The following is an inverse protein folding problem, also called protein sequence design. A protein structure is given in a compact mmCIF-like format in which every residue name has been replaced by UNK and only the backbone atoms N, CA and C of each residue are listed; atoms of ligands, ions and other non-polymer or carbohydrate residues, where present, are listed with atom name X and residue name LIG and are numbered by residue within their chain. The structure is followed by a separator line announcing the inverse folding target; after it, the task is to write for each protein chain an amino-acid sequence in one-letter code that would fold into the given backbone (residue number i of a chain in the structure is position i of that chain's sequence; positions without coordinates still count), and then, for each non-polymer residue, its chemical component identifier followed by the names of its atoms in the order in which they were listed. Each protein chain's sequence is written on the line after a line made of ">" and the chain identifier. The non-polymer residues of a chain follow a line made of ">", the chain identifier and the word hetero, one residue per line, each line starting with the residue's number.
data_IF_824307340348
#
_entry.id   IF_824307340348
#
_cell.length_a   1.000
_cell.length_b   1.000
_cell.length_c   1.000
_cell.angle_alpha   90.00
_cell.angle_beta   90.00
_cell.angle_gamma   90.00
#
_symmetry.space_group_name_H-M   'P 1'
#
loop_
_entity.id
_entity.type
_entity.pdbx_description
1 polymer ?
#
# COMPACT_ATOMS: atom_id res chain seq x y z
N UNK A 1 2.09 -39.91 -1.91
CA UNK A 1 1.27 -39.28 -0.88
C UNK A 1 1.80 -38.15 0.20
N UNK A 2 2.60 -37.04 0.08
CA UNK A 2 2.96 -36.48 0.83
C UNK A 2 2.03 -35.69 1.69
N UNK A 3 1.31 -35.36 2.73
CA UNK A 3 0.56 -35.36 3.41
C UNK A 3 1.42 -33.60 3.90
N UNK A 4 1.16 -32.76 3.03
CA UNK A 4 1.72 -31.51 3.47
C UNK A 4 0.90 -30.93 4.58
N UNK A 5 1.81 -30.78 5.60
CA UNK A 5 1.03 -30.93 6.99
C UNK A 5 0.68 -29.25 7.54
N UNK A 6 -0.33 -28.57 7.02
CA UNK A 6 -0.43 -27.41 6.95
C UNK A 6 -0.53 -26.80 8.59
N UNK A 7 0.50 -26.37 8.95
CA UNK A 7 0.58 -25.98 10.10
C UNK A 7 -0.21 -24.88 10.77
N UNK A 8 -1.15 -25.18 11.35
CA UNK A 8 -2.24 -23.96 11.76
C UNK A 8 -1.45 -23.46 13.19
N UNK A 9 -1.05 -22.48 13.40
CA UNK A 9 -0.51 -21.87 14.09
C UNK A 9 -1.72 -22.39 15.61
N UNK A 10 -0.76 -22.37 16.47
CA UNK A 10 -1.73 -22.85 17.89
C UNK A 10 -2.19 -21.08 18.57
N UNK A 11 -1.03 -20.32 18.50
CA UNK A 11 -1.48 -18.84 18.88
C UNK A 11 -3.04 -18.18 17.81
N UNK A 12 -3.08 -18.70 16.70
CA UNK A 12 -4.53 -18.46 15.77
C UNK A 12 -5.59 -18.79 16.16
N UNK A 13 -5.40 -20.29 16.30
CA UNK A 13 -6.16 -21.38 16.91
C UNK A 13 -7.03 -21.00 18.25
N UNK A 14 -6.32 -20.54 19.21
CA UNK A 14 -6.48 -20.65 20.63
C UNK A 14 -7.66 -19.28 20.27
N UNK A 15 -6.73 -17.83 19.31
CA UNK A 15 -7.75 -16.70 19.51
C UNK A 15 -9.30 -17.48 18.80
N UNK A 16 -9.40 -18.25 17.36
CA UNK A 16 -10.54 -18.20 16.88
C UNK A 16 -11.31 -19.06 18.29
N UNK A 17 -10.77 -20.03 19.03
CA UNK A 17 -11.51 -20.89 19.93
C UNK A 17 -12.15 -19.69 20.89
N UNK A 18 -11.36 -18.77 21.38
CA UNK A 18 -11.77 -17.80 22.40
C UNK A 18 -12.85 -16.53 21.66
N UNK A 19 -12.80 -17.18 20.66
CA UNK A 19 -14.39 -15.95 19.81
C UNK A 19 -14.74 -16.38 19.68
N UNK A 20 -15.36 -17.84 20.40
CA UNK A 20 -16.70 -18.54 19.65
C UNK A 20 -16.69 -19.73 18.57
N UNK A 21 -15.22 -19.78 18.07
CA UNK A 21 -15.04 -20.73 17.28
C UNK A 21 -15.12 -20.58 15.36
N UNK A 22 -14.73 -19.10 15.36
CA UNK A 22 -15.23 -18.15 14.28
C UNK A 22 -14.77 -16.67 14.49
N UNK A 23 -13.96 -16.32 13.51
CA UNK A 23 -13.79 -15.14 13.06
C UNK A 23 -14.05 -14.34 12.02
N UNK A 24 -14.03 -12.90 11.56
CA UNK A 24 -14.62 -12.63 9.97
C UNK A 24 -13.19 -12.82 9.15
N UNK A 25 -13.43 -12.38 8.16
CA UNK A 25 -11.88 -12.66 7.71
C UNK A 25 -10.62 -11.19 7.56
N UNK A 26 -11.87 -10.34 7.65
CA UNK A 26 -10.85 -9.06 8.56
C UNK A 26 -9.89 -9.52 9.85
N UNK A 27 -10.44 -9.98 10.66
CA UNK A 27 -10.02 -9.81 11.95
C UNK A 27 -9.09 -11.01 11.52
N UNK A 28 -8.85 -12.56 10.86
CA UNK A 28 -7.89 -13.39 10.62
C UNK A 28 -6.98 -12.25 9.62
N UNK A 29 -7.24 -11.63 8.93
CA UNK A 29 -6.21 -11.21 7.98
C UNK A 29 -5.75 -10.05 9.01
N UNK A 30 -6.27 -9.20 9.77
CA UNK A 30 -5.53 -8.61 10.89
C UNK A 30 -4.21 -9.01 11.45
N UNK A 31 -4.93 -10.18 12.01
CA UNK A 31 -4.30 -11.16 13.13
C UNK A 31 -3.08 -11.58 12.11
N UNK A 32 -2.96 -12.63 10.98
CA UNK A 32 -1.89 -13.25 10.02
C UNK A 32 -1.25 -11.98 9.96
N UNK A 33 -1.57 -10.44 9.65
CA UNK A 33 -0.28 -9.58 9.30
C UNK A 33 0.48 -8.78 10.36
N UNK A 34 -0.89 -8.44 11.59
CA UNK A 34 -0.53 -7.21 12.21
C UNK A 34 -0.06 -7.94 13.52
N UNK A 35 -0.57 -8.84 14.03
CA UNK A 35 -0.23 -9.56 16.00
C UNK A 35 1.49 -9.01 15.92
N UNK A 36 1.21 -8.63 17.20
CA UNK A 36 2.91 -7.92 17.13
C UNK A 36 3.90 -9.11 17.40
N UNK A 37 3.52 -10.43 18.04
CA UNK A 37 4.28 -11.26 18.56
C UNK A 37 4.20 -12.22 17.74
N UNK A 38 2.99 -12.82 16.33
CA UNK A 38 2.99 -13.60 15.50
C UNK A 38 2.72 -12.82 14.30
N UNK A 39 2.00 -12.43 13.56
CA UNK A 39 2.11 -11.76 12.57
C UNK A 39 3.08 -11.18 11.99
N UNK A 40 3.13 -11.28 10.38
CA UNK A 40 3.74 -11.00 9.43
C UNK A 40 4.80 -9.90 9.30
N UNK A 41 3.87 -8.43 9.60
CA UNK A 41 4.93 -7.45 9.58
C UNK A 41 4.80 -7.08 11.14
N UNK A 42 3.88 -7.39 11.98
CA UNK A 42 3.77 -7.16 12.96
C UNK A 42 4.65 -7.39 13.92
N UNK A 43 5.23 -9.09 14.06
CA UNK A 43 6.54 -9.55 14.86
C UNK A 43 7.50 -9.10 13.67
N UNK A 44 8.36 -8.50 12.83
CA UNK A 44 9.05 -8.47 12.35
C UNK A 44 9.25 -9.20 11.23
N UNK A 45 8.75 -10.41 11.03
CA UNK A 45 8.89 -11.52 10.14
C UNK A 45 9.54 -11.26 8.66
N UNK A 46 8.43 -10.12 8.46
CA UNK A 46 8.47 -9.78 6.73
C UNK A 46 10.20 -9.35 6.38
N UNK A 47 10.13 -10.24 5.23
CA UNK A 47 11.28 -10.34 4.29
C UNK A 47 11.29 -9.43 2.83
N UNK A 48 11.30 -8.29 2.75
CA UNK A 48 10.94 -7.97 1.56
C UNK A 48 12.36 -7.78 0.39
N UNK A 49 11.89 -7.79 -1.17
CA UNK A 49 13.19 -7.61 -1.95
C UNK A 49 13.75 -8.68 -2.74
N UNK A 50 14.80 -8.99 -3.20
CA UNK A 50 14.35 -10.13 -4.32
C UNK A 50 15.09 -11.45 -3.29
N UNK A 51 15.65 -11.17 -2.29
CA UNK A 51 15.93 -12.15 -1.27
C UNK A 51 15.05 -12.81 -0.48
N UNK A 52 13.76 -11.99 -0.30
CA UNK A 52 12.49 -12.26 0.41
C UNK A 52 11.46 -12.50 -0.31
N UNK A 53 10.49 -12.60 0.48
CA UNK A 53 9.26 -13.42 -0.16
C UNK A 53 8.45 -12.79 -1.47
N UNK A 54 8.23 -11.31 -1.41
CA UNK A 54 8.07 -10.54 -2.96
C UNK A 54 8.90 -9.71 -3.09
N UNK A 55 8.64 -8.91 -4.10
CA UNK A 55 9.49 -7.80 -4.54
C UNK A 55 8.79 -6.69 -4.42
N UNK A 56 8.51 -5.61 -3.99
CA UNK A 56 8.02 -4.11 -4.14
C UNK A 56 9.03 -3.60 -4.98
N UNK A 57 8.54 -2.53 -5.45
CA UNK A 57 8.88 -1.40 -6.53
C UNK A 57 10.15 -0.80 -6.20
N UNK A 58 10.43 -0.42 -4.92
CA UNK A 58 11.82 0.22 -4.00
C UNK A 58 12.41 -1.24 -4.00
N UNK A 59 12.38 -2.21 -3.74
CA UNK A 59 13.22 -3.39 -3.45
C UNK A 59 13.82 -3.88 -4.64
N UNK A 60 13.10 -3.54 -5.79
CA UNK A 60 13.97 -4.08 -7.20
C UNK A 60 15.05 -3.02 -7.26
N UNK A 61 14.75 -2.19 -7.55
CA UNK A 61 15.70 -0.32 -7.49
C UNK A 61 15.59 0.23 -7.18
N UNK A 62 16.88 0.92 -6.63
CA UNK A 62 16.98 2.55 -6.58
C UNK A 62 16.30 3.45 -7.42
N UNK A 63 16.13 2.90 -8.39
CA UNK A 63 15.67 3.75 -9.37
C UNK A 63 14.28 4.29 -9.49
N UNK A 64 13.24 3.41 -8.89
CA UNK A 64 12.03 3.79 -8.01
C UNK A 64 12.01 5.04 -7.68
N UNK A 65 12.90 4.86 -7.02
CA UNK A 65 12.94 6.10 -5.45
C UNK A 65 13.69 7.45 -6.26
N UNK A 66 14.39 7.10 -7.37
CA UNK A 66 14.65 8.27 -8.10
C UNK A 66 13.64 9.15 -8.81
N UNK A 67 12.65 8.23 -9.12
CA UNK A 67 11.76 8.79 -9.64
C UNK A 67 10.75 9.24 -9.23
N UNK A 68 10.50 8.54 -7.38
CA UNK A 68 9.56 9.55 -7.07
C UNK A 68 10.00 10.97 -6.58
N UNK A 69 11.26 10.33 -6.25
CA UNK A 69 12.18 11.33 -5.97
C UNK A 69 12.02 12.68 -6.48
N UNK A 70 12.03 12.48 -7.71
CA UNK A 70 11.97 13.58 -8.51
C UNK A 70 10.95 14.43 -8.43
N UNK A 71 9.97 13.67 -8.67
CA UNK A 71 8.39 14.17 -8.17
C UNK A 71 8.11 15.03 -7.06
N UNK A 72 8.72 14.26 -5.70
CA UNK A 72 8.33 14.90 -4.97
C UNK A 72 9.49 15.77 -4.68
N UNK A 73 10.76 16.29 -5.15
CA UNK A 73 11.43 17.30 -5.69
C UNK A 73 10.50 18.80 -6.32
N UNK A 74 10.13 18.35 -7.07
CA UNK A 74 9.28 18.82 -8.03
C UNK A 74 8.05 19.84 -7.47
N UNK A 75 7.57 19.03 -6.37
CA UNK A 75 6.41 19.50 -5.10
C UNK A 75 7.13 20.40 -4.10
N UNK A 76 7.91 20.10 -3.75
CA UNK A 76 8.86 20.56 -2.71
C UNK A 76 9.28 21.72 -3.06
N UNK A 77 10.19 21.86 -4.06
CA UNK A 77 10.27 23.49 -4.93
C UNK A 77 8.82 24.00 -5.12
N UNK A 78 7.51 23.74 -5.25
CA UNK A 78 6.33 24.60 -5.11
C UNK A 78 6.17 24.99 -3.99
N UNK A 79 5.59 24.06 -3.07
CA UNK A 79 5.50 24.51 -1.64
C UNK A 79 6.70 26.04 -1.37
N UNK A 80 8.13 25.58 -1.33
CA UNK A 80 8.89 26.72 -0.95
C UNK A 80 8.70 27.52 -1.78
N UNK A 81 8.15 27.79 -2.94
CA UNK A 81 7.95 29.24 -3.37
C UNK A 81 6.91 29.52 -3.46
N UNK A 82 5.19 28.97 -3.13
CA UNK A 82 4.33 29.61 -3.13
C UNK A 82 4.05 29.92 -1.31
N UNK A 83 4.87 30.68 -0.42
CA UNK A 83 4.69 31.02 0.30
C UNK A 83 4.57 30.59 1.67
N UNK A 84 4.89 29.25 1.34
CA UNK A 84 5.25 28.33 2.63
C UNK A 84 6.62 28.16 3.31
N UNK A 85 7.57 28.79 2.65
CA UNK A 85 8.80 28.95 2.86
C UNK A 85 9.39 29.03 4.24
N UNK A 86 8.53 29.68 4.86
CA UNK A 86 8.82 29.68 6.46
C UNK A 86 8.28 28.63 7.18
N UNK A 87 7.61 27.76 6.66
CA UNK A 87 7.14 26.56 7.63
C UNK A 87 8.36 25.37 7.47
N UNK A 88 7.96 24.39 8.36
CA UNK A 88 9.33 23.35 8.29
C UNK A 88 7.84 22.61 7.33
N UNK A 89 8.68 21.96 6.52
CA UNK A 89 8.23 20.87 5.34
C UNK A 89 8.24 19.41 5.51
N UNK A 90 7.77 18.42 5.80
CA UNK A 90 7.63 17.43 5.74
C UNK A 90 7.35 16.46 4.47
N UNK A 91 8.32 15.39 4.79
CA UNK A 91 7.83 13.84 3.75
C UNK A 91 7.84 12.89 4.59
N UNK A 92 6.79 12.45 4.60
CA UNK A 92 5.67 11.28 5.22
C UNK A 92 5.51 9.93 4.02
N UNK A 93 6.32 9.01 4.98
CA UNK A 93 6.05 7.56 4.51
C UNK A 93 5.40 6.66 5.14
N UNK A 94 4.11 6.16 4.96
CA UNK A 94 3.43 5.43 5.72
C UNK A 94 4.13 4.05 5.31
N UNK A 95 4.00 2.86 6.19
CA UNK A 95 4.23 1.68 5.88
C UNK A 95 5.80 1.23 5.47
N UNK A 96 6.50 2.03 5.56
CA UNK A 96 8.07 2.23 4.77
C UNK A 96 8.64 0.79 4.70
N UNK A 97 8.27 -0.19 4.76
CA UNK A 97 8.50 -1.60 4.69
C UNK A 97 10.06 -1.66 5.52
N UNK A 98 11.48 -1.91 4.81
CA UNK A 98 12.19 -2.15 5.14
C UNK A 98 13.00 -0.85 5.57
N UNK A 99 12.47 -0.10 4.79
CA UNK A 99 13.40 1.21 4.83
C UNK A 99 14.03 1.56 3.67
N UNK A 100 13.66 1.03 2.57
CA UNK A 100 14.81 0.85 1.21
C UNK A 100 13.81 1.76 0.33
N UNK A 101 12.91 2.52 0.64
CA UNK A 101 12.08 3.33 -0.33
C UNK A 101 12.49 4.85 0.30
N UNK A 102 12.34 4.80 1.53
CA UNK A 102 12.86 6.34 2.40
C UNK A 102 14.19 6.64 2.26
N UNK A 103 15.21 5.65 2.32
CA UNK A 103 16.98 5.64 2.15
C UNK A 103 16.94 5.92 0.36
N UNK A 104 16.79 5.23 -0.69
CA UNK A 104 16.53 5.81 -1.59
C UNK A 104 16.51 7.53 -2.14
N UNK A 105 15.15 7.73 -1.22
CA UNK A 105 14.46 9.06 -1.84
C UNK A 105 15.62 9.93 -1.06
N UNK A 106 15.53 9.87 0.68
CA UNK A 106 16.83 11.10 0.85
C UNK A 106 17.99 10.72 0.12
N UNK A 107 18.77 9.82 -0.08
CA UNK A 107 19.70 10.16 -0.90
C UNK A 107 19.77 10.91 -2.19
N UNK A 108 18.36 10.69 -3.18
CA UNK A 108 18.14 11.50 -4.05
C UNK A 108 18.19 12.93 -3.93
N UNK A 109 17.53 13.04 -2.65
CA UNK A 109 17.14 14.77 -2.19
C UNK A 109 17.96 15.46 -1.91
N UNK A 110 19.18 14.73 -1.34
CA UNK A 110 20.49 15.02 -0.48
C UNK A 110 21.62 15.71 -2.10
N UNK A 111 21.58 14.86 -3.03
CA UNK A 111 22.29 15.07 -4.00
C UNK A 111 21.73 15.68 -5.05
N UNK A 112 20.73 16.13 -5.28
CA UNK A 112 19.97 17.14 -5.54
C UNK A 112 20.25 18.85 -5.64
N UNK A 113 21.02 19.00 -7.01
CA UNK A 113 21.65 20.50 -6.45
C UNK A 113 20.69 21.83 -6.71
N UNK A 114 19.41 21.09 -6.18
CA UNK A 114 18.35 22.42 -6.24
C UNK A 114 18.27 22.36 -4.24
N UNK A 115 18.93 21.88 -3.54
CA UNK A 115 18.94 21.97 -2.17
C UNK A 115 17.32 22.37 -1.76
N UNK A 116 16.63 21.26 -2.25
CA UNK A 116 15.23 20.95 -2.15
C UNK A 116 14.73 20.43 -0.60
N UNK A 117 15.94 19.42 -0.58
CA UNK A 117 15.64 18.15 1.24
C UNK A 117 16.27 19.76 1.94
N UNK A 118 16.69 21.08 2.17
CA UNK A 118 17.06 21.81 3.03
C UNK A 118 15.86 22.34 3.87
N UNK A 119 15.66 22.35 5.07
CA UNK A 119 14.63 22.23 6.08
C UNK A 119 13.02 21.33 6.04
N UNK A 120 13.34 20.23 5.33
CA UNK A 120 12.43 19.03 5.28
C UNK A 120 12.77 18.31 6.08
N UNK A 121 11.78 17.52 7.10
CA UNK A 121 11.78 16.53 8.08
C UNK A 121 11.46 15.14 7.45
N UNK A 122 11.84 14.21 7.71
CA UNK A 122 11.57 12.77 7.52
C UNK A 122 10.56 12.33 8.42
N UNK A 123 9.60 11.74 7.89
CA UNK A 123 8.70 10.65 8.90
C UNK A 123 8.30 9.43 8.27
N UNK A 124 8.63 9.27 9.13
CA UNK A 124 7.84 7.20 8.68
C UNK A 124 7.02 7.24 9.72
N UNK A 125 5.65 6.59 9.04
CA UNK A 125 4.93 6.38 10.11
C UNK A 125 4.71 4.71 10.15
N UNK A 126 4.93 4.17 11.05
CA UNK A 126 4.67 2.65 11.01
C UNK A 126 4.52 1.95 12.45
N UNK A 127 3.20 1.29 12.58
CA UNK A 127 2.83 0.67 13.48
C UNK A 127 3.42 -0.52 15.09
N UNK A 128 4.75 -1.24 13.27
CA UNK A 128 5.00 -2.40 13.77
C UNK A 128 6.38 -2.08 13.90
N UNK A 129 6.41 -2.83 15.57
CA UNK A 129 7.81 -2.32 16.12
C UNK A 129 9.15 -2.98 15.59
N UNK A 130 8.66 -3.78 14.64
CA UNK A 130 9.65 -5.42 14.08
C UNK A 130 10.22 -4.20 12.78
N UNK A 131 9.41 -3.69 12.63
CA UNK A 131 9.64 -2.93 10.80
C UNK A 131 10.29 -2.01 11.70
N UNK A 132 10.26 -1.08 12.62
CA UNK A 132 11.02 0.21 13.08
C UNK A 132 12.39 -0.29 12.96
N UNK A 133 12.80 -1.17 13.64
CA UNK A 133 13.88 -1.27 14.10
C UNK A 133 14.64 -1.98 12.41
N UNK A 134 14.51 -2.74 11.33
CA UNK A 134 14.59 -2.66 10.61
C UNK A 134 15.34 -1.66 9.68
N UNK A 135 13.80 -0.43 9.74
CA UNK A 135 13.80 0.46 9.26
C UNK A 135 15.44 1.51 9.87
N UNK A 136 15.60 1.41 11.19
CA UNK A 136 16.31 2.11 11.74
C UNK A 136 17.84 1.66 11.24
N UNK A 137 18.23 0.67 11.16
CA UNK A 137 19.28 -0.25 10.61
C UNK A 137 19.57 0.32 9.10
N UNK A 138 18.34 0.47 8.22
CA UNK A 138 18.56 0.98 6.89
C UNK A 138 18.95 2.18 7.01
N UNK A 139 18.47 3.17 7.64
CA UNK A 139 18.91 4.72 7.72
C UNK A 139 19.72 5.12 8.73
N UNK A 140 20.17 4.28 9.13
CA UNK A 140 21.78 4.88 10.27
C UNK A 140 22.58 5.15 9.57
N UNK A 141 22.98 5.87 8.14
CA UNK A 141 23.71 6.32 7.71
C UNK A 141 23.29 7.71 7.82
N UNK A 142 21.99 8.44 7.30
CA UNK A 142 21.59 9.26 7.38
C UNK A 142 21.56 10.23 8.34
N UNK A 143 20.88 9.07 9.47
CA UNK A 143 20.89 9.14 10.62
C UNK A 143 22.23 10.06 11.64
N UNK A 144 23.01 9.63 10.99
CA UNK A 144 24.92 10.02 11.57
C UNK A 144 24.96 11.34 10.92
N UNK A 145 24.40 11.46 9.77
CA UNK A 145 24.61 12.51 9.35
C UNK A 145 23.85 13.89 9.69
N UNK A 146 23.11 13.13 10.49
CA UNK A 146 22.33 14.39 11.29
C UNK A 146 20.57 14.82 10.26
N UNK A 147 20.53 13.90 9.48
CA UNK A 147 19.33 14.40 9.08
C UNK A 147 17.76 14.05 10.11
N UNK A 148 17.43 14.89 9.83
CA UNK A 148 15.94 14.55 10.54
C UNK A 148 14.92 13.76 10.35
N UNK A 149 14.83 12.66 11.02
CA UNK A 149 14.64 11.17 10.80
C UNK A 149 13.84 10.56 11.87
N UNK A 150 12.30 10.62 11.91
CA UNK A 150 10.97 10.27 12.98
C UNK A 150 10.60 9.21 12.91
N UNK A 151 10.59 8.72 13.63
CA UNK A 151 9.08 7.50 13.59
C UNK A 151 8.16 7.81 14.99
N UNK A 152 6.74 7.82 14.02
CA UNK A 152 6.13 8.10 14.72
C UNK A 152 4.42 7.16 14.25
N UNK A 153 3.62 6.74 15.53
CA UNK A 153 2.30 6.41 15.12
C UNK A 153 1.46 7.70 14.53
N UNK A 154 0.51 7.52 13.44
CA UNK A 154 -0.21 8.33 13.07
C UNK A 154 -1.02 9.41 14.28
N UNK A 155 -1.36 8.82 15.11
CA UNK A 155 -2.09 9.14 16.74
C UNK A 155 -1.13 10.69 17.09
N UNK A 156 0.05 10.39 17.00
CA UNK A 156 1.20 11.14 17.39
C UNK A 156 1.39 12.33 16.89
N UNK A 157 1.01 12.44 15.50
CA UNK A 157 1.46 13.84 14.56
C UNK A 157 -0.23 14.39 15.04
N UNK A 158 0.30 15.69 15.26
CA UNK A 158 -0.89 16.90 15.36
C UNK A 158 -2.21 17.29 14.19
N UNK A 159 -2.96 17.56 14.40
CA UNK A 159 -3.89 17.69 13.87
C UNK A 159 -4.00 19.03 12.87
N UNK A 160 -4.35 19.51 11.63
CA UNK A 160 -4.04 20.31 11.01
C UNK A 160 -2.52 21.24 11.02
N UNK A 161 -1.12 20.31 11.26
CA UNK A 161 0.59 20.91 11.47
C UNK A 161 0.77 20.47 10.97
N UNK A 162 0.60 19.56 9.46
CA UNK A 162 1.54 19.11 8.64
C UNK A 162 1.78 19.71 7.26
N UNK A 163 2.55 20.32 6.80
CA UNK A 163 3.06 21.14 5.47
C UNK A 163 4.12 20.22 4.93
N UNK A 164 3.51 19.32 3.61
CA UNK A 164 4.20 18.34 2.57
C UNK A 164 3.54 17.63 2.43
N UNK A 165 4.39 16.60 2.42
CA UNK A 165 4.22 15.42 1.05
C UNK A 165 4.06 14.08 1.89
N UNK A 166 2.84 13.76 1.39
CA UNK A 166 2.55 12.14 2.44
C UNK A 166 2.28 11.17 1.01
N UNK A 167 3.15 9.75 1.72
CA UNK A 167 3.40 8.55 0.45
C UNK A 167 3.15 7.53 1.11
N UNK A 168 2.25 6.70 0.46
CA UNK A 168 1.90 5.52 0.73
C UNK A 168 2.11 4.64 -0.54
N UNK A 169 3.06 3.67 -0.10
CA UNK A 169 3.39 3.10 -1.55
C UNK A 169 3.11 1.35 -0.90
N UNK A 170 2.13 0.86 -1.74
CA UNK A 170 1.69 -0.66 -1.52
C UNK A 170 1.67 -0.81 -0.25
N UNK A 171 0.48 -0.06 0.57
CA UNK A 171 -0.03 -0.08 2.00
C UNK A 171 -1.13 -0.42 1.90
N UNK A 172 -1.70 0.04 1.22
CA UNK A 172 -3.20 0.03 1.16
C UNK A 172 -4.25 -1.25 1.08
N UNK A 173 -3.23 -2.61 -0.48
CA UNK A 173 -3.48 -3.27 -0.57
C UNK A 173 -3.26 -4.95 0.63
N UNK A 174 -2.28 -4.00 1.58
CA UNK A 174 -1.94 -4.91 2.80
C UNK A 174 -3.03 -4.66 4.06
N UNK A 175 -3.96 -3.47 4.22
CA UNK A 175 -5.17 -3.37 5.18
C UNK A 175 -6.11 -4.42 5.35
N UNK A 176 -6.31 -4.81 6.70
CA UNK A 176 -7.19 -6.18 6.58
C UNK A 176 -8.58 -5.59 5.39
N UNK A 177 -9.05 -6.53 4.90
CA UNK A 177 -10.70 -6.99 3.71
C UNK A 177 -11.63 -7.24 4.82
N UNK A 178 -12.55 -6.83 4.73
CA UNK A 178 -14.36 -8.01 4.69
C UNK A 178 -14.28 -8.16 3.22
N UNK A 179 -14.24 -10.07 3.02
CA UNK A 179 -14.58 -10.43 2.30
C UNK A 179 -16.37 -11.23 2.47
N UNK A 180 -16.81 -10.90 1.02
CA UNK A 180 -18.19 -10.96 0.89
C UNK A 180 -18.25 -11.67 -0.27
N UNK A 181 -19.19 -12.88 0.51
CA UNK A 181 -19.95 -14.03 -0.58
C UNK A 181 -21.10 -13.94 -0.98
N UNK A 182 -21.39 -14.09 -2.37
CA UNK A 182 -22.85 -14.51 -2.51
C UNK A 182 -23.34 -15.71 -2.24
N UNK A 183 -23.93 -16.56 -1.60
CA UNK A 183 -24.52 -17.75 -1.63
C UNK A 183 -26.36 -17.75 -1.31
N UNK A 184 -26.77 -18.50 -1.71
CA UNK A 184 -27.81 -19.05 -1.44
C UNK A 184 -28.78 -17.68 -1.67
N UNK A 185 -28.70 -17.04 -2.77
CA UNK A 185 -29.40 -15.89 -3.23
C UNK A 185 -28.69 -14.82 -2.47
N UNK A 186 -27.93 -14.60 -1.22
CA UNK A 186 -27.86 -13.71 -0.52
C UNK A 186 -26.42 -13.17 0.25
N UNK A 187 -25.86 -12.26 0.37
CA UNK A 187 -24.67 -11.91 1.24
C UNK A 187 -24.53 -12.26 2.25
N UNK A 188 -23.25 -12.88 2.36
CA UNK A 188 -22.63 -13.29 3.54
C UNK A 188 -21.09 -12.47 3.83
N UNK A 189 -20.41 -12.39 5.06
CA UNK A 189 -19.05 -11.90 5.09
C UNK A 189 -18.82 -13.66 5.47
N UNK A 190 -17.26 -13.53 4.64
CA UNK A 190 -16.29 -14.86 4.94
C UNK A 190 -15.87 -14.78 5.96
N UNK A 191 -15.85 -15.93 7.39
CA UNK A 191 -14.77 -15.71 7.96
C UNK A 191 -14.06 -17.29 8.14
N UNK A 192 -13.41 -17.44 8.82
CA UNK A 192 -12.32 -18.42 9.54
C UNK A 192 -12.82 -18.87 10.32
N UNK A 193 -12.91 -20.21 10.24
CA UNK A 193 -13.42 -21.11 11.47
C UNK A 193 -11.98 -22.53 11.61
N UNK A 194 -12.61 -22.59 12.72
CA UNK A 194 -11.30 -24.18 13.07
C UNK A 194 -12.09 -25.38 13.47
N UNK A 195 -12.06 -26.44 12.51
CA UNK A 195 -12.22 -27.50 12.38
C UNK A 195 -11.18 -28.20 13.70
N UNK A 196 -11.98 -28.67 14.70
CA UNK A 196 -11.05 -29.60 15.64
C UNK A 196 -10.75 -30.84 15.24
N UNK A 197 -11.96 -31.58 14.33
CA UNK A 197 -11.47 -32.86 13.80
C UNK A 197 -10.63 -33.47 12.86
N UNK A 198 -10.78 -32.04 11.96
CA UNK A 198 -9.23 -32.15 10.76
C UNK A 198 -8.25 -31.46 11.45
N UNK A 199 -8.26 -31.16 12.41
CA UNK A 199 -7.44 -29.79 12.85
C UNK A 199 -7.22 -28.75 11.77
N UNK A 200 -8.20 -28.26 10.80
CA UNK A 200 -7.90 -27.38 10.09
C UNK A 200 -8.63 -26.12 9.91
N UNK A 201 -8.00 -24.74 9.28
CA UNK A 201 -8.64 -23.93 9.45
C UNK A 201 -9.46 -23.86 8.25
N UNK A 202 -10.94 -23.67 8.17
CA UNK A 202 -11.58 -23.39 6.66
C UNK A 202 -12.37 -21.84 6.62
N UNK A 203 -12.92 -22.00 5.59
CA UNK A 203 -14.09 -20.80 5.23
C UNK A 203 -14.77 -20.80 5.79
N UNK A 204 -15.81 -20.29 6.35
CA UNK A 204 -17.09 -20.23 6.79
C UNK A 204 -18.21 -18.87 6.65
N UNK A 205 -18.93 -18.92 6.54
CA UNK A 205 -20.21 -17.60 6.28
C UNK A 205 -20.79 -17.00 7.45
N UNK A 206 -20.75 -15.84 7.82
CA UNK A 206 -21.09 -15.37 8.74
C UNK A 206 -22.14 -14.22 8.70
N UNK A 207 -23.16 -13.85 9.22
CA UNK A 207 -24.34 -12.64 8.44
C UNK A 207 -23.21 -11.15 8.41
N UNK A 208 -24.01 -10.78 6.94
CA UNK A 208 -23.58 -9.41 6.86
C UNK A 208 -23.85 -8.56 8.06
N UNK A 209 -23.16 -7.36 8.37
CA UNK A 209 -23.24 -6.47 9.41
C UNK A 209 -23.85 -5.49 8.67
N UNK A 210 -24.93 -4.57 9.92
CA UNK A 210 -25.39 -3.43 9.20
C UNK A 210 -24.64 -2.00 9.00
N UNK A 211 -24.00 -2.22 9.31
CA UNK A 211 -22.39 -1.13 8.67
C UNK A 211 -21.83 -1.36 7.53
N UNK A 212 -21.34 -2.87 7.17
CA UNK A 212 -20.88 -3.30 6.02
C UNK A 212 -22.05 -3.08 4.80
N UNK A 213 -23.36 -3.80 5.31
CA UNK A 213 -24.88 -3.49 4.35
C UNK A 213 -25.01 -2.20 3.81
N UNK A 214 -24.76 -0.91 5.13
CA UNK A 214 -24.94 0.11 4.11
C UNK A 214 -24.13 0.75 3.72
N UNK A 215 -23.08 0.40 4.02
CA UNK A 215 -21.35 0.54 3.00
C UNK A 215 -21.74 0.40 1.72
N UNK A 216 -22.36 -0.74 1.45
CA UNK A 216 -22.57 -0.97 0.28
C UNK A 216 -23.55 -0.15 -0.54
N UNK A 217 -25.13 -0.31 -0.10
CA UNK A 217 -26.05 0.01 -0.55
C UNK A 217 -25.28 1.69 -0.85
N UNK A 218 -24.30 2.78 0.12
CA UNK A 218 -24.11 4.24 0.01
C UNK A 218 -23.12 3.81 -1.53
N UNK A 219 -22.44 2.71 -2.10
CA UNK A 219 -21.51 2.11 -3.05
C UNK A 219 -22.76 2.87 -4.05
N UNK A 220 -23.36 1.55 -4.16
CA UNK A 220 -24.49 1.56 -5.22
C UNK A 220 -25.07 2.75 -5.15
N UNK A 221 -25.58 3.17 -4.58
CA UNK A 221 -26.00 5.19 -4.57
C UNK A 221 -25.33 5.82 -5.19
N UNK A 222 -24.28 5.98 -4.86
CA UNK A 222 -23.04 7.03 -5.34
C UNK A 222 -22.71 7.14 -6.51
N UNK A 223 -22.03 5.41 -6.56
CA UNK A 223 -20.97 5.21 -7.81
C UNK A 223 -21.58 4.26 -8.91
N UNK A 224 -22.62 3.37 -8.54
CA UNK A 224 -23.31 2.43 -9.55
C UNK A 224 -22.95 1.77 -9.08
N UNK A 225 -21.91 0.72 -7.99
CA UNK A 225 -21.35 -0.30 -7.76
C UNK A 225 -22.36 -1.34 -6.87
N UNK A 226 -22.84 -2.66 -8.03
CA UNK A 226 -24.08 -3.10 -7.32
C UNK A 226 -23.02 -4.60 -6.81
N UNK A 227 -23.91 -5.25 -5.99
CA UNK A 227 -23.11 -6.04 -5.11
C UNK A 227 -24.50 -6.82 -4.39
N UNK A 228 -23.97 -8.25 -4.93
CA UNK A 228 -23.48 -9.39 -5.97
C UNK A 228 -23.40 -8.65 -7.34
N UNK A 229 -22.91 -8.67 -8.36
CA UNK A 229 -23.37 -8.22 -9.94
C UNK A 229 -24.43 -9.11 -10.44
N UNK A 230 -25.12 -8.48 -11.41
CA UNK A 230 -26.51 -9.04 -11.38
C UNK A 230 -26.36 -10.75 -11.75
N UNK A 231 -25.47 -10.81 -12.28
CA UNK A 231 -25.14 -12.40 -13.01
C UNK A 231 -23.64 -12.88 -12.41
N UNK A 232 -23.71 -12.67 -10.82
CA UNK A 232 -23.16 -13.10 -10.17
C UNK A 232 -23.12 -14.95 -10.04
N UNK A 233 -22.11 -15.31 -9.99
CA UNK A 233 -22.02 -17.20 -9.75
C UNK A 233 -22.21 -17.47 -8.23
N UNK A 234 -22.98 -18.60 -7.90
CA UNK A 234 -23.06 -18.80 -7.06
C UNK A 234 -21.57 -19.04 -6.25
N UNK A 235 -21.11 -18.98 -5.10
CA UNK A 235 -20.32 -18.43 -4.35
C UNK A 235 -19.23 -17.69 -5.29
N UNK A 236 -19.40 -16.61 -5.80
CA UNK A 236 -18.63 -15.21 -6.00
C UNK A 236 -18.53 -14.67 -5.14
N UNK A 237 -17.65 -14.17 -4.69
CA UNK A 237 -16.70 -13.52 -3.40
C UNK A 237 -16.07 -11.89 -3.97
N UNK A 238 -15.72 -11.18 -2.82
CA UNK A 238 -15.13 -10.12 -3.39
C UNK A 238 -14.22 -9.40 -1.76
N UNK A 239 -13.71 -9.48 -1.87
CA UNK A 239 -12.76 -8.12 -1.19
C UNK A 239 -13.78 -6.94 -1.09
N UNK A 240 -14.10 -6.13 0.49
CA UNK A 240 -14.42 -4.58 0.73
C UNK A 240 -13.37 -4.23 1.36
N UNK A 241 -12.88 -3.08 1.14
CA UNK A 241 -12.32 -2.31 2.28
C UNK A 241 -12.38 -1.16 2.92
N UNK A 242 -13.58 -1.49 4.13
CA UNK A 242 -13.63 -0.88 5.25
C UNK A 242 -12.85 0.11 5.86
N UNK A 243 -11.78 -0.15 5.67
CA UNK A 243 -10.92 0.77 6.71
C UNK A 243 -10.42 1.83 5.88
N UNK A 244 -10.78 2.16 4.23
CA UNK A 244 -10.04 2.71 3.73
C UNK A 244 -10.07 4.50 3.95
N UNK A 245 -11.77 4.43 4.47
CA UNK A 245 -12.15 5.65 4.19
C UNK A 245 -11.61 6.21 5.99
N UNK A 246 -11.83 5.36 6.81
CA UNK A 246 -11.38 5.82 8.24
C UNK A 246 -9.11 6.28 8.11
N UNK A 247 -8.88 5.30 7.26
CA UNK A 247 -7.40 5.69 7.05
C UNK A 247 -7.39 6.79 6.27
N UNK A 248 -7.55 7.05 5.48
CA UNK A 248 -8.07 8.80 4.64
C UNK A 248 -8.28 9.71 6.18
N UNK A 249 -9.36 9.79 6.25
CA UNK A 249 -9.27 10.28 7.49
C UNK A 249 -8.59 10.58 8.02
N UNK A 250 -7.78 9.47 9.08
CA UNK A 250 -6.44 9.90 9.81
C UNK A 250 -5.82 10.90 9.45
N UNK A 251 -5.31 10.46 7.77
CA UNK A 251 -4.27 11.36 7.25
C UNK A 251 -4.94 13.23 6.95
N UNK A 252 -6.14 12.87 6.65
CA UNK A 252 -6.73 14.30 6.15
C UNK A 252 -6.17 15.49 7.57
N UNK A 253 -7.19 15.05 8.74
CA UNK A 253 -7.00 15.76 9.74
C UNK A 253 -5.79 15.94 10.00
N UNK A 254 -4.19 15.42 9.84
CA UNK A 254 -3.27 15.87 10.10
C UNK A 254 -2.63 17.26 9.18
N UNK A 255 -2.85 16.56 7.44
CA UNK A 255 -2.36 17.98 6.69
C UNK A 255 -3.30 19.40 7.21
N UNK A 256 -2.26 20.18 7.02
CA UNK A 256 -3.09 21.38 6.72
C UNK A 256 -2.81 21.80 5.67
N UNK A 257 -1.41 21.93 5.11
CA UNK A 257 -1.50 22.03 3.13
C UNK A 257 0.03 21.01 2.71
N UNK A 258 -1.10 20.01 2.25
CA UNK A 258 -0.35 18.70 1.27
C UNK A 258 -0.81 18.12 0.17
N UNK A 259 0.08 17.67 0.03
CA UNK A 259 -0.21 16.48 -1.09
C UNK A 259 -0.17 14.82 -0.61
N UNK A 260 -1.18 14.08 -1.17
CA UNK A 260 -1.40 12.43 -0.63
C UNK A 260 -0.72 11.72 -1.97
N UNK A 261 0.40 11.07 -2.00
CA UNK A 261 0.43 10.13 -2.80
C UNK A 261 0.28 8.96 -2.62
N UNK A 262 -0.39 7.98 -3.33
CA UNK A 262 -0.97 6.78 -3.00
C UNK A 262 -0.10 5.90 -4.32
N UNK A 263 0.40 4.75 -4.13
CA UNK A 263 1.34 3.73 -5.37
C UNK A 263 0.36 2.13 -4.98
N UNK A 264 -0.03 2.21 -5.71
CA UNK A 264 -0.78 0.63 -5.28
C UNK A 264 -1.77 -0.19 -6.31
N UNK A 265 -1.85 -1.52 -6.31
CA UNK A 265 -2.31 -2.17 -7.51
C UNK A 265 -4.30 -1.71 -7.00
N UNK A 266 -4.52 -1.41 -8.32
CA UNK A 266 -5.70 -1.08 -8.24
C UNK A 266 -6.62 -1.13 -9.87
N UNK A 267 -7.56 -1.54 -9.34
CA UNK A 267 -8.85 -1.75 -10.63
C UNK A 267 -9.58 -1.09 -10.75
N UNK A 268 -10.36 -1.16 -11.81
CA UNK A 268 -12.15 0.07 -11.94
C UNK A 268 -12.83 -0.86 -11.30
N UNK A 269 -13.98 -0.36 -10.94
CA UNK A 269 -15.34 -1.30 -10.21
C UNK A 269 -15.49 -2.03 -10.96
N UNK A 270 -15.78 -1.85 -12.19
CA UNK A 270 -16.52 -2.71 -13.53
C UNK A 270 -15.47 -3.92 -13.21
N UNK A 271 -14.58 -3.75 -13.08
CA UNK A 271 -13.62 -5.42 -13.28
C UNK A 271 -13.22 -6.38 -11.83
N UNK A 272 -13.34 -5.11 -11.27
CA UNK A 272 -13.12 -5.79 -9.28
C UNK A 272 -14.60 -6.52 -8.88
N UNK A 273 -15.78 -5.55 -8.92
CA UNK A 273 -16.52 -6.20 -9.09
C UNK A 273 -17.60 -7.02 -9.94
N UNK A 274 -16.72 -7.27 -11.33
CA UNK A 274 -17.42 -7.79 -12.00
C UNK A 274 -17.46 -9.56 -12.28
N UNK A 275 -19.02 -9.99 -12.78
CA UNK A 275 -19.16 -11.67 -12.44
C UNK A 275 -17.87 -12.15 -12.43
N UNK A 276 -16.84 -11.95 -13.71
CA UNK A 276 -15.91 -12.65 -14.24
C UNK A 276 -14.65 -12.44 -12.83
N UNK A 277 -14.66 -11.81 -11.85
CA UNK A 277 -13.76 -11.88 -10.93
C UNK A 277 -14.72 -12.72 -9.65
N UNK A 278 -15.06 -13.84 -10.08
CA UNK A 278 -15.72 -14.62 -8.81
C UNK A 278 -14.77 -14.87 -7.77
N UNK A 279 -14.25 -14.91 -7.98
CA UNK A 279 -12.85 -15.19 -6.05
C UNK A 279 -12.60 -13.92 -6.05
N UNK A 280 -12.39 -12.91 -6.00
CA UNK A 280 -12.14 -11.62 -5.87
C UNK A 280 -10.37 -11.90 -5.93
N UNK A 281 -9.94 -10.77 -5.41
CA UNK A 281 -8.34 -10.02 -5.92
C UNK A 281 -7.01 -10.93 -4.74
N UNK A 282 -7.41 -11.51 -3.83
CA UNK A 282 -7.24 -11.63 -2.38
C UNK A 282 -5.99 -12.57 -2.72
N UNK A 283 -4.84 -12.45 -3.09
CA UNK A 283 -3.70 -13.22 -2.77
C UNK A 283 -2.56 -13.46 -1.68
N UNK A 284 -2.23 -14.50 -1.37
CA UNK A 284 -0.94 -14.47 -0.42
C UNK A 284 0.19 -14.58 -0.91
N UNK A 285 1.79 -14.34 -0.91
CA UNK A 285 2.67 -14.35 -1.14
C UNK A 285 4.02 -14.95 0.03
N UNK A 286 4.42 -15.95 -0.51
CA UNK A 286 5.23 -16.82 0.22
C UNK A 286 6.95 -17.28 -0.65
N UNK A 287 8.05 -16.69 -0.35
CA UNK A 287 9.17 -17.33 -1.02
C UNK A 287 9.19 -17.23 -2.65
N UNK A 288 8.61 -15.85 -2.92
CA UNK A 288 8.06 -15.72 -4.30
C UNK A 288 6.89 -16.15 -4.87
N UNK A 289 6.28 -17.00 -4.30
CA UNK A 289 5.13 -18.11 -4.89
C UNK A 289 4.03 -17.18 -4.57
N UNK A 290 3.06 -17.17 -5.56
CA UNK A 290 1.35 -16.48 -5.06
C UNK A 290 0.33 -17.87 -5.13
N UNK A 291 0.06 -17.52 -3.37
CA UNK A 291 -1.08 -18.65 -3.37
C UNK A 291 -2.48 -18.69 -3.47
N UNK A 292 -3.88 -19.00 -3.70
CA UNK A 292 -5.18 -18.61 -3.58
C UNK A 292 -5.29 -19.15 -2.27
N UNK A 293 -4.45 -19.90 -1.64
CA UNK A 293 -4.76 -20.88 -0.31
C UNK A 293 -4.34 -19.93 0.87
N UNK A 294 -5.42 -18.62 0.53
CA UNK A 294 -4.90 -17.88 1.82
C UNK A 294 -5.11 -18.19 3.21
N UNK A 295 -5.71 -19.31 3.75
CA UNK A 295 -5.29 -19.97 4.68
C UNK A 295 -3.91 -20.73 5.23
N UNK A 296 -3.24 -21.11 4.25
CA UNK A 296 -1.79 -21.68 4.46
C UNK A 296 -0.89 -20.40 4.96
N UNK A 297 -0.39 -21.25 5.96
CA UNK A 297 1.11 -20.18 6.75
C UNK A 297 0.29 -19.10 7.26
N UNK A 298 -0.49 -18.62 8.26
CA UNK A 298 -0.57 -17.34 8.87
C UNK A 298 0.42 -16.99 9.79
N UNK A 299 0.21 -15.81 9.41
CA UNK A 299 1.32 -14.90 10.06
C UNK A 299 3.01 -15.34 9.81
N UNK A 300 2.76 -15.83 8.65
CA UNK A 300 4.69 -15.89 7.36
C UNK A 300 4.62 -16.55 6.51
N UNK A 301 3.34 -15.32 5.63
CA UNK A 301 3.36 -15.19 4.82
C UNK A 301 2.74 -13.48 4.13
N UNK A 302 2.55 -12.89 3.47
CA UNK A 302 2.18 -11.95 3.03
C UNK A 302 0.67 -12.21 2.52
N UNK A 303 -0.47 -11.19 3.07
CA UNK A 303 -1.60 -10.95 2.27
C UNK A 303 -2.31 -10.01 1.49
N UNK A 304 -2.49 -9.54 0.36
CA UNK A 304 -2.88 -8.34 -0.22
C UNK A 304 -3.93 -8.65 -0.96
N UNK A 305 -4.91 -7.50 -1.66
CA UNK A 305 -5.69 -6.95 -2.48
C UNK A 305 -5.78 -6.34 -3.01
N UNK A 306 -6.32 -6.04 -4.23
CA UNK A 306 -6.26 -5.10 -5.40
C UNK A 306 -7.53 -4.04 -4.47
N UNK A 307 -7.00 -2.61 -4.76
CA UNK A 307 -7.58 -1.37 -4.68
C UNK A 307 -9.22 -0.97 -5.63
N UNK A 308 -10.15 -0.74 -5.12
CA UNK A 308 -11.37 -0.30 -6.31
C UNK A 308 -10.83 1.09 -6.42
N UNK A 309 -10.88 1.32 -7.47
CA UNK A 309 -10.09 3.21 -8.02
C UNK A 309 -11.38 3.20 -7.60
N UNK A 310 -12.40 3.90 -8.23
CA UNK A 310 -14.00 4.47 -7.59
C UNK A 310 -13.81 4.81 -6.21
N UNK A 311 -13.91 3.74 -5.45
CA UNK A 311 -14.32 3.68 -4.30
C UNK A 311 -13.10 4.30 -3.54
N UNK A 312 -11.96 4.57 -3.66
CA UNK A 312 -10.77 4.77 -2.86
C UNK A 312 -10.89 6.42 -2.90
N UNK A 313 -11.40 6.82 -4.54
CA UNK A 313 -11.28 8.73 -4.86
C UNK A 313 -12.50 9.43 -4.35
N UNK A 314 -13.88 8.12 -4.42
CA UNK A 314 -14.80 8.45 -3.81
C UNK A 314 -14.45 8.58 -2.00
N UNK A 315 -13.88 8.02 -1.69
CA UNK A 315 -13.57 8.12 -0.03
C UNK A 315 -12.54 9.18 0.18
N UNK A 316 -11.79 9.50 -0.71
CA UNK A 316 -10.54 10.78 -0.75
C UNK A 316 -11.63 11.98 -0.65
N UNK A 317 -12.34 12.07 -1.87
CA UNK A 317 -12.89 13.47 -2.35
C UNK A 317 -14.37 13.86 -1.08
N UNK A 318 -14.92 12.54 -0.91
CA UNK A 318 -15.89 13.04 0.25
C UNK A 318 -15.04 13.72 1.71
N UNK A 319 -14.63 13.46 1.72
CA UNK A 319 -13.37 13.86 3.19
C UNK A 319 -12.55 15.33 3.20
N UNK A 320 -12.68 15.76 1.78
CA UNK A 320 -12.24 16.60 1.00
C UNK A 320 -11.15 17.13 0.41
N UNK A 321 -10.62 16.00 -0.11
CA UNK A 321 -9.38 15.72 -1.11
C UNK A 321 -9.83 16.10 -2.16
N UNK A 322 -9.28 17.18 -2.82
CA UNK A 322 -9.07 16.82 -4.31
C UNK A 322 -8.25 16.06 -4.98
N UNK A 323 -8.83 15.46 -5.53
CA UNK A 323 -8.13 14.60 -6.60
C UNK A 323 -7.45 15.32 -7.71
N UNK A 324 -6.38 15.06 -7.93
CA UNK A 324 -5.28 15.82 -9.06
C UNK A 324 -5.69 15.36 -10.09
N UNK A 325 -5.43 13.85 -10.13
CA UNK A 325 -5.28 12.90 -11.03
C UNK A 325 -4.88 11.16 -10.64
N UNK A 326 -5.00 10.30 -11.55
CA UNK A 326 -4.66 8.56 -11.61
C UNK A 326 -3.70 8.84 -12.93
N UNK A 327 -2.64 7.83 -12.49
CA UNK A 327 -2.27 7.42 -13.69
C UNK A 327 -1.47 5.91 -13.51
N UNK A 328 -0.67 5.27 -14.23
CA UNK A 328 -0.11 4.16 -14.06
C UNK A 328 1.43 4.17 -14.33
N UNK A 329 1.83 3.42 -13.00
CA UNK A 329 3.30 3.84 -12.97
C UNK A 329 4.39 3.71 -14.35
N UNK A 330 4.12 3.08 -15.11
CA UNK A 330 4.53 2.91 -16.48
C UNK A 330 4.39 4.27 -17.07
N UNK A 331 3.42 4.93 -17.10
CA UNK A 331 3.09 6.27 -17.26
C UNK A 331 3.77 7.26 -17.00
N UNK A 332 3.71 6.96 -15.47
CA UNK A 332 4.31 8.13 -14.83
C UNK A 332 5.72 7.99 -14.54
N UNK A 333 6.54 7.09 -15.22
CA UNK A 333 7.93 7.12 -15.27
C UNK A 333 8.19 7.19 -16.21
N UNK A 334 7.53 7.18 -17.45
CA UNK A 334 8.00 7.80 -18.14
C UNK A 334 8.49 9.71 -18.26
N UNK A 335 7.07 10.08 -18.40
CA UNK A 335 7.23 11.23 -17.82
C UNK A 335 7.95 11.93 -17.10
N UNK A 336 8.43 11.23 -15.79
CA UNK A 336 9.73 11.63 -15.05
C UNK A 336 10.89 11.22 -15.37
N UNK A 337 10.97 10.67 -17.06
CA UNK A 337 12.19 10.59 -17.67
C UNK A 337 13.08 9.55 -17.14
N UNK A 338 12.24 8.01 -17.72
CA UNK A 338 12.66 6.97 -17.86
C UNK A 338 13.71 6.41 -19.40
N UNK A 339 13.60 7.46 -20.30
CA UNK A 339 14.21 7.16 -21.14
C UNK A 339 15.54 7.96 -20.97
N UNK A 340 16.11 9.21 -20.14
CA UNK A 340 17.18 9.45 -19.73
C UNK A 340 17.59 8.77 -18.92
N UNK A 341 16.92 7.83 -18.11
CA UNK A 341 17.52 7.35 -17.48
C UNK A 341 17.99 6.11 -17.61
N UNK A 342 17.72 5.26 -18.92
CA UNK A 342 17.82 4.17 -19.79
C UNK A 342 19.38 4.47 -20.10
N UNK A 343 19.37 6.03 -21.13
CA UNK A 343 20.46 6.09 -21.09
C UNK A 343 21.42 6.15 -20.93
N UNK A 344 21.84 6.95 -19.35
CA UNK A 344 22.52 7.03 -18.31
C UNK A 344 23.23 5.67 -17.86
N UNK A 345 21.96 4.72 -17.88
CA UNK A 345 22.72 2.85 -17.38
C UNK A 345 23.27 2.44 -18.73
N UNK A 346 22.61 2.77 -19.85
CA UNK A 346 23.99 2.49 -21.18
C UNK A 346 25.36 2.59 -21.00
N UNK A 347 25.86 3.85 -20.39
CA UNK A 347 27.14 4.57 -20.19
C UNK A 347 28.21 3.70 -19.34
N UNK A 348 27.75 2.82 -18.44
CA UNK A 348 27.81 1.93 -17.36
C UNK A 348 28.21 0.50 -18.18
N UNK A 349 27.47 0.07 -19.12
CA UNK A 349 27.80 -0.98 -19.76
C UNK A 349 29.44 -0.88 -20.22
N UNK A 350 30.47 -0.30 -19.73
CA UNK A 350 31.88 0.07 -20.06
C UNK A 350 32.92 -0.31 -19.02
N UNK A 351 31.88 -0.09 -17.73
CA UNK A 351 32.32 -0.33 -16.45
C UNK A 351 31.87 -1.68 -15.71
N UNK A 352 30.80 -1.68 -15.85
CA UNK A 352 29.99 -3.46 -15.02
C UNK A 352 28.92 -3.65 -15.54
N UNK A 353 29.08 -4.64 -16.93
CA UNK A 353 28.15 -4.69 -17.61
C UNK A 353 26.97 -5.72 -16.82
N UNK A 354 27.29 -6.48 -15.79
CA UNK A 354 26.75 -7.45 -15.35
C UNK A 354 25.41 -6.51 -14.63
N UNK A 355 26.10 -5.67 -13.72
CA UNK A 355 25.33 -4.60 -13.00
C UNK A 355 24.63 -3.57 -13.69
N UNK A 356 25.07 -3.23 -14.82
CA UNK A 356 24.19 -2.26 -16.16
C UNK A 356 22.63 -3.18 -16.57
N UNK A 357 23.17 -4.56 -16.93
CA UNK A 357 22.03 -5.29 -17.23
C UNK A 357 21.29 -5.91 -16.39
N UNK A 358 21.67 -6.07 -15.09
CA UNK A 358 20.75 -6.10 -13.90
C UNK A 358 19.59 -5.17 -14.04
N UNK A 359 20.49 -4.12 -13.80
CA UNK A 359 19.30 -2.23 -13.20
C UNK A 359 18.85 -2.05 -14.49
N UNK A 360 19.10 -2.40 -15.61
CA UNK A 360 18.00 -2.32 -17.19
C UNK A 360 16.68 -3.15 -16.80
N UNK A 361 17.37 -4.58 -16.54
CA UNK A 361 15.89 -5.00 -16.30
C UNK A 361 15.14 -4.88 -15.07
N UNK A 362 15.04 -4.40 -13.96
CA UNK A 362 15.06 -4.04 -12.57
C UNK A 362 14.01 -2.76 -13.31
N UNK A 363 14.23 -1.91 -14.08
CA UNK A 363 13.71 -0.40 -14.82
C UNK A 363 13.04 -1.22 -15.93
N UNK A 364 12.48 -2.34 -16.42
CA UNK A 364 12.09 -2.45 -17.25
C UNK A 364 10.26 -3.08 -16.76
N UNK A 365 11.10 -4.10 -15.42
CA UNK A 365 9.90 -4.65 -14.77
C UNK A 365 9.04 -3.37 -14.03
N UNK A 366 10.00 -2.26 -13.46
CA UNK A 366 9.06 -1.32 -13.14
C UNK A 366 7.84 -0.84 -14.10
N UNK A 367 8.10 -0.77 -15.77
CA UNK A 367 7.16 -0.43 -16.48
C UNK A 367 6.58 -1.23 -16.82
N UNK A 368 6.70 -2.11 -16.88
CA UNK A 368 5.98 -3.60 -17.41
C UNK A 368 4.65 -4.05 -16.94
N UNK A 369 3.17 -3.54 -17.99
CA UNK A 369 2.12 -3.64 -17.37
C UNK A 369 1.39 -5.40 -16.78
N UNK A 370 2.92 -6.00 -17.18
CA UNK A 370 2.39 -7.43 -16.84
C UNK A 370 2.47 -7.67 -15.12
N UNK A 371 4.02 -6.49 -14.90
CA UNK A 371 4.60 -6.57 -13.55
C UNK A 371 3.72 -5.27 -13.09
N UNK A 372 4.67 -4.43 -12.67
CA UNK A 372 4.46 -3.15 -11.89
C UNK A 372 4.45 -1.92 -12.26
N UNK A 373 3.93 -2.30 -13.83
CA UNK A 373 3.97 -1.10 -14.31
C UNK A 373 2.40 -0.47 -14.57
N UNK A 374 1.27 -1.28 -14.12
CA UNK A 374 0.00 -1.17 -14.01
C UNK A 374 -0.12 -0.90 -12.66
N UNK A 375 0.49 -0.26 -11.47
CA UNK A 375 0.18 0.11 -10.39
C UNK A 375 -0.53 1.77 -10.38
N UNK A 376 -1.17 2.10 -9.80
CA UNK A 376 -1.65 3.45 -10.45
C UNK A 376 -1.36 4.32 -9.26
N UNK A 377 -0.75 5.42 -9.45
CA UNK A 377 -0.44 6.63 -9.07
C UNK A 377 -1.86 7.26 -8.64
N UNK A 378 -2.18 7.54 -6.91
CA UNK A 378 -3.54 8.71 -7.31
C UNK A 378 -2.80 9.58 -6.63
N UNK A 379 -2.65 10.91 -6.84
CA UNK A 379 -2.48 12.11 -6.34
C UNK A 379 -3.27 13.07 -5.78
N UNK A 380 -3.90 13.34 -4.79
CA UNK A 380 -4.85 14.21 -3.89
C UNK A 380 -4.17 14.98 -3.42
N UNK A 381 -4.62 16.36 -3.07
CA UNK A 381 -4.25 17.61 -2.29
C UNK A 381 -4.94 17.62 -1.47
N UNK A 382 -4.87 18.29 -0.10
CA UNK A 382 -5.33 19.14 0.34
C UNK A 382 -4.73 20.65 0.26
N UNK A 383 -5.19 21.71 0.52
CA UNK A 383 -4.98 23.38 0.96
C UNK A 383 -5.76 24.01 1.44
N UNK A 384 -5.66 25.04 2.41
CA UNK A 384 -6.24 25.69 3.09
C UNK A 384 -6.79 26.70 1.97
N UNK A 385 -6.04 27.66 0.55
CA UNK A 385 -6.14 27.60 -0.24
C UNK A 385 -6.64 27.26 -1.42
N UNK A 386 -7.75 27.50 -1.62
CA UNK A 386 -8.27 26.76 -2.94
C UNK A 386 -7.65 27.11 -4.51
N UNK A 387 -6.58 27.86 -4.39
CA UNK A 387 -6.06 28.64 -5.27
C UNK A 387 -4.60 28.31 -5.54
N UNK A 388 -4.10 27.11 -5.11
CA UNK A 388 -3.03 26.51 -5.07
C UNK A 388 -2.82 25.19 -6.21
N UNK A 389 -2.21 25.84 -7.52
CA UNK A 389 -2.64 24.83 -8.57
C UNK A 389 -1.07 24.41 -7.70
N UNK A 390 -0.65 22.83 -8.25
CA UNK A 390 0.37 21.80 -8.23
C UNK A 390 0.30 21.38 -9.03
N UNK A 391 1.13 21.69 -10.17
CA UNK A 391 2.04 20.81 -10.81
C UNK A 391 2.52 19.17 -10.79
N UNK A 392 1.97 18.59 -11.74
CA UNK A 392 2.18 16.97 -11.33
C UNK A 392 3.01 15.90 -12.29
N UNK A 393 4.22 16.50 -12.78
CA UNK A 393 4.96 15.49 -13.85
C UNK A 393 4.73 13.94 -14.00
N UNK A 394 4.66 13.70 -12.92
CA UNK A 394 3.83 12.22 -12.98
C UNK A 394 2.54 11.80 -13.78
N UNK A 395 1.61 13.15 -13.83
CA UNK A 395 0.52 12.92 -14.51
C UNK A 395 0.31 13.53 -15.75
N UNK A 396 1.37 13.90 -16.60
CA UNK A 396 1.41 13.88 -18.01
C UNK A 396 1.71 13.02 -19.16
#
# INVERSE_FOLDING_TARGET
>A
MNSLHVNNPDWLIKKIIKMGGSISFYDYMNSALNDPSNGYYGSGKAELGSQGDFVTSPSLSDDFSFFVGKQIEEWLIQFKSNHLCDQKLFVIDFGAGDGSFMSGLIKYLLKSSNNSSEGVSFVIVEPNKGMIEKQKIKLNEFLSLGIDILWKGLEEIEANNINGIFIANEVLDALPVERITFSKGKLFRQAVSFDKRSCRLFLDELPITRELEKSIELAKSKLGITIPPEDAPEGWTTEWHIDNSEWLKGIYEKINNGILLIIDYAKEAKKYYGPRNSNGTIISYKNHKASKNILESPGNCDITSHICIETLINDAVSLGFKNIGITKQGEALLALGLAERLYEIHKDFKTDLSKALSRREALLRLVDPICLGDFKWFVFHKFKDNKSIINSTCLR
#
